data_IF_320647219740
#
_entry.id   IF_320647219740
#
_cell.length_a   1.000
_cell.length_b   1.000
_cell.length_c   1.000
_cell.angle_alpha   90.00
_cell.angle_beta   90.00
_cell.angle_gamma   90.00
#
_symmetry.space_group_name_H-M   'P 1'
#
loop_
_entity.id
_entity.type
_entity.pdbx_description
1 polymer ?
#
# COMPACT_ATOMS: atom_id res chain seq x y z
N UNK A 1 -1.05 -1.26 3.52
CA UNK A 1 -2.11 -2.21 4.19
C UNK A 1 -3.80 -1.54 4.64
N UNK A 2 -4.75 -2.07 4.20
CA UNK A 2 -5.92 -2.05 4.63
C UNK A 2 -6.25 -3.20 5.44
N UNK A 3 -7.33 -3.77 6.85
CA UNK A 3 -7.64 -4.56 7.41
C UNK A 3 -9.29 -4.51 7.78
N UNK A 4 -10.06 -3.90 6.97
CA UNK A 4 -11.64 -4.27 7.38
C UNK A 4 -12.09 -5.46 7.62
N UNK A 5 -12.86 -5.84 8.34
CA UNK A 5 -13.22 -7.16 8.66
C UNK A 5 -12.83 -8.16 8.90
N UNK A 6 -11.45 -7.88 9.52
CA UNK A 6 -10.02 -8.89 9.84
C UNK A 6 -9.64 -9.41 8.65
N UNK A 7 -10.03 -9.16 7.64
CA UNK A 7 -8.95 -9.63 5.86
C UNK A 7 -8.27 -8.64 5.34
N UNK A 8 -6.89 -8.50 6.09
CA UNK A 8 -6.03 -8.15 5.09
C UNK A 8 -5.85 -8.22 3.73
N UNK A 9 -5.27 -6.35 3.50
CA UNK A 9 -5.07 -6.41 1.71
C UNK A 9 -4.10 -5.55 1.71
N UNK A 10 -3.37 -5.76 0.59
CA UNK A 10 -1.82 -5.12 0.12
C UNK A 10 -2.19 -4.35 -1.17
N UNK A 11 -1.76 -3.17 -1.21
CA UNK A 11 -1.73 -3.01 -2.69
C UNK A 11 -0.06 -2.18 -2.54
N UNK A 12 0.98 -2.85 -3.28
CA UNK A 12 2.20 -2.25 -3.83
C UNK A 12 2.42 -1.48 -4.86
N UNK A 13 3.10 -0.50 -4.81
CA UNK A 13 3.52 0.27 -5.53
C UNK A 13 4.69 -0.06 -6.08
N UNK A 14 4.85 -0.46 -7.61
CA UNK A 14 6.31 -0.55 -7.80
C UNK A 14 6.53 0.70 -8.83
N UNK A 15 8.01 1.29 -9.03
CA UNK A 15 8.57 2.47 -9.36
C UNK A 15 9.93 2.43 -10.17
N UNK A 16 10.85 1.45 -9.55
CA UNK A 16 11.74 1.76 -10.37
C UNK A 16 12.59 0.25 -10.35
N UNK A 17 11.98 -0.82 -9.49
CA UNK A 17 12.11 -2.24 -9.66
C UNK A 17 11.10 -3.18 -10.66
N UNK A 18 11.97 -4.03 -11.34
CA UNK A 18 11.54 -5.14 -12.19
C UNK A 18 11.54 -6.51 -12.10
N UNK A 19 10.08 -6.49 -10.84
CA UNK A 19 10.18 -7.92 -9.79
C UNK A 19 9.34 -8.77 -11.61
N UNK A 20 10.11 -10.31 -11.31
CA UNK A 20 9.45 -11.12 -12.33
C UNK A 20 8.47 -12.02 -11.83
N UNK A 21 8.34 -11.77 -10.41
CA UNK A 21 7.13 -12.42 -9.89
C UNK A 21 6.39 -11.64 -9.30
N UNK A 22 5.19 -11.39 -9.18
CA UNK A 22 4.29 -10.66 -8.37
C UNK A 22 2.58 -11.21 -8.26
N UNK A 23 1.94 -11.50 -7.12
CA UNK A 23 1.12 -12.17 -6.49
C UNK A 23 1.31 -12.35 -4.72
N UNK A 24 0.23 -12.99 -4.32
CA UNK A 24 -1.28 -13.15 -5.01
C UNK A 24 -1.50 -11.61 -5.51
N UNK A 25 -1.99 -11.57 -6.90
CA UNK A 25 -2.82 -10.77 -7.44
C UNK A 25 -4.29 -11.01 -7.02
N UNK A 26 -5.11 -10.16 -6.47
CA UNK A 26 -6.37 -10.27 -5.80
C UNK A 26 -7.30 -9.07 -6.33
N UNK A 27 -8.28 -9.43 -5.97
CA UNK A 27 -9.62 -8.62 -6.17
C UNK A 27 -9.44 -6.75 -6.17
N UNK A 28 -9.61 -6.15 -6.87
CA UNK A 28 -9.51 -4.74 -7.00
C UNK A 28 -11.08 -4.07 -6.16
N UNK A 29 -10.70 -2.87 -5.49
CA UNK A 29 -11.98 -2.13 -4.15
C UNK A 29 -11.86 -0.88 -4.57
N UNK A 30 -12.84 -0.44 -4.11
CA UNK A 30 -13.29 1.01 -4.30
C UNK A 30 -12.18 1.93 -3.24
N UNK A 31 -11.70 1.16 -2.14
CA UNK A 31 -10.89 1.86 -1.40
C UNK A 31 -9.47 1.66 -2.18
N UNK A 32 -9.08 1.60 -2.92
CA UNK A 32 -7.53 1.51 -3.33
C UNK A 32 -7.45 2.34 -4.84
N UNK A 33 -8.66 2.64 -5.43
CA UNK A 33 -9.04 3.27 -6.80
C UNK A 33 -8.01 4.79 -6.47
N UNK A 34 -8.69 5.29 -5.34
CA UNK A 34 -8.22 6.22 -4.89
C UNK A 34 -6.52 6.80 -4.63
N UNK A 35 -6.11 6.04 -3.91
CA UNK A 35 -5.05 5.56 -3.32
C UNK A 35 -4.15 5.47 -4.70
N UNK A 36 -4.20 4.58 -5.64
CA UNK A 36 -3.76 4.52 -6.81
C UNK A 36 -3.91 5.61 -7.93
N UNK A 37 -4.87 6.17 -7.96
CA UNK A 37 -4.90 7.46 -8.50
C UNK A 37 -4.06 8.79 -8.27
N UNK A 38 -4.02 8.67 -6.49
CA UNK A 38 -3.04 9.36 -6.06
C UNK A 38 -1.60 9.16 -6.29
N UNK A 39 -0.98 8.49 -6.65
CA UNK A 39 0.07 7.49 -7.07
C UNK A 39 0.08 7.69 -8.95
N UNK A 40 -0.81 7.97 -9.56
CA UNK A 40 -0.82 8.45 -11.19
C UNK A 40 -0.20 6.94 -11.14
N UNK A 41 -0.83 5.40 -10.50
CA UNK A 41 -0.10 4.51 -11.07
C UNK A 41 -1.56 3.47 -11.57
N UNK A 42 -1.09 2.63 -12.90
CA UNK A 42 -1.64 1.36 -13.44
C UNK A 42 -2.15 0.51 -12.36
N UNK A 43 -3.25 0.20 -12.16
CA UNK A 43 -4.27 -0.06 -11.59
C UNK A 43 -4.11 -1.98 -11.99
N UNK A 44 -3.49 -2.60 -11.34
CA UNK A 44 -3.31 -4.13 -11.81
C UNK A 44 -4.13 -4.89 -10.51
N UNK A 45 -5.34 -5.79 -11.26
CA UNK A 45 -6.16 -6.47 -10.19
C UNK A 45 -6.61 -8.06 -10.62
N UNK A 46 -7.24 -8.83 -10.07
CA UNK A 46 -8.09 -10.00 -10.56
C UNK A 46 -9.26 -9.80 -10.29
N UNK A 47 -9.81 -9.70 -11.37
CA UNK A 47 -11.62 -9.05 -10.87
C UNK A 47 -11.60 -7.99 -10.11
N UNK A 48 -12.89 -7.68 -9.64
CA UNK A 48 -12.94 -7.42 -8.55
C UNK A 48 -15.00 -6.96 -7.42
N UNK A 49 -14.97 -5.98 -6.83
CA UNK A 49 -16.16 -6.32 -6.24
C UNK A 49 -16.71 -4.59 -7.48
N UNK A 50 -18.43 -5.14 -7.47
CA UNK A 50 -19.06 -4.87 -8.57
C UNK A 50 -18.68 -3.37 -8.75
N UNK A 51 -18.52 -2.92 -7.76
CA UNK A 51 -18.87 -1.07 -7.75
C UNK A 51 -17.43 -0.60 -8.79
N UNK A 52 -16.29 -1.29 -7.50
CA UNK A 52 -14.87 -0.79 -8.32
C UNK A 52 -14.58 -1.63 -10.03
N UNK A 53 -15.27 -2.51 -10.33
CA UNK A 53 -15.09 -2.80 -11.86
C UNK A 53 -15.81 -1.96 -12.47
N UNK A 54 -17.11 -1.46 -12.24
CA UNK A 54 -17.75 -0.60 -13.01
C UNK A 54 -17.06 0.54 -13.54
N UNK A 55 -16.59 1.26 -12.28
CA UNK A 55 -15.87 2.58 -12.11
C UNK A 55 -14.42 2.25 -13.04
N UNK A 56 -13.87 1.17 -12.99
CA UNK A 56 -12.58 0.65 -13.64
C UNK A 56 -12.78 0.60 -14.83
N UNK A 57 -14.14 -0.06 -15.41
CA UNK A 57 -14.19 -0.06 -16.88
C UNK A 57 -14.61 0.84 -17.71
N UNK A 58 -15.25 1.75 -17.11
CA UNK A 58 -15.17 3.38 -17.62
C UNK A 58 -14.57 4.10 -17.27
N UNK A 59 -13.11 3.71 -16.81
CA UNK A 59 -11.88 4.18 -17.35
C UNK A 59 -11.65 5.58 -16.41
N UNK A 60 -11.77 5.04 -14.94
CA UNK A 60 -11.75 6.13 -14.02
C UNK A 60 -10.00 6.40 -13.45
N UNK A 61 -9.44 5.00 -13.91
CA UNK A 61 -8.18 4.63 -13.96
C UNK A 61 -7.35 3.99 -14.71
N UNK A 62 -6.12 4.17 -15.74
CA UNK A 62 -5.50 3.21 -16.26
C UNK A 62 -5.64 1.89 -15.10
N UNK A 63 -6.25 0.27 -15.96
CA UNK A 63 -5.87 -0.56 -15.03
C UNK A 63 -6.01 -1.60 -16.25
N UNK A 64 -4.96 -2.90 -15.42
CA UNK A 64 -5.19 -4.34 -16.12
C UNK A 64 -5.50 -5.57 -15.26
N UNK A 65 -6.62 -5.51 -15.98
CA UNK A 65 -7.49 -6.78 -15.65
C UNK A 65 -7.44 -8.09 -15.42
N UNK A 66 -7.13 -8.91 -14.99
CA UNK A 66 -6.38 -10.50 -14.57
C UNK A 66 -7.66 -11.08 -15.61
N UNK A 67 -9.21 -10.89 -15.59
CA UNK A 67 -9.90 -11.60 -16.15
C UNK A 67 -9.93 -11.25 -17.21
N UNK A 68 -9.51 -10.54 -18.21
CA UNK A 68 -9.27 -9.97 -19.25
C UNK A 68 -7.71 -10.57 -20.29
N UNK A 69 -6.88 -10.63 -19.67
CA UNK A 69 -5.73 -11.55 -19.88
C UNK A 69 -4.98 -12.50 -18.88
N UNK A 70 -5.64 -13.33 -18.15
CA UNK A 70 -5.35 -14.49 -18.07
C UNK A 70 -4.74 -15.74 -19.07
N UNK A 71 -3.71 -16.39 -18.79
CA UNK A 71 -3.15 -17.10 -19.69
C UNK A 71 -1.83 -16.26 -20.58
N UNK A 72 -1.88 -14.66 -20.76
CA UNK A 72 -1.08 -14.00 -21.08
C UNK A 72 -0.04 -13.23 -20.70
N UNK A 73 -0.78 -12.23 -19.71
CA UNK A 73 -0.22 -11.59 -18.82
C UNK A 73 0.22 -11.66 -17.68
N UNK A 74 -1.09 -12.85 -16.91
CA UNK A 74 -1.21 -13.26 -15.38
C UNK A 74 -1.32 -14.85 -15.63
N UNK A 75 -1.20 -15.58 -14.77
CA UNK A 75 -0.96 -17.22 -15.02
C UNK A 75 -1.31 -17.44 -13.57
N UNK A 76 -2.12 -18.77 -13.29
CA UNK A 76 -2.27 -19.66 -12.28
C UNK A 76 -0.80 -20.08 -11.61
N UNK A 77 -0.07 -19.72 -10.11
CA UNK A 77 1.10 -20.09 -10.28
C UNK A 77 0.59 -21.75 -9.46
N UNK A 78 1.25 -22.54 -9.88
CA UNK A 78 1.14 -24.01 -9.57
C UNK A 78 1.70 -24.28 -7.88
N UNK A 79 1.34 -25.13 -7.40
CA UNK A 79 1.48 -25.70 -5.78
C UNK A 79 0.84 -24.17 -4.96
N UNK A 80 0.26 -23.04 -5.43
CA UNK A 80 -0.22 -22.18 -4.69
C UNK A 80 -2.14 -22.37 -4.50
N UNK A 81 -2.25 -22.16 -3.36
CA UNK A 81 -4.07 -22.48 -3.67
C UNK A 81 -4.96 -21.33 -4.36
N UNK A 82 -6.09 -21.99 -4.42
CA UNK A 82 -6.77 -21.24 -4.85
C UNK A 82 -7.49 -20.42 -4.03
N UNK A 83 -7.70 -19.03 -3.69
CA UNK A 83 -8.19 -18.43 -5.14
C UNK A 83 -6.68 -17.63 -4.85
N UNK A 84 -5.53 -17.62 -4.25
CA UNK A 84 -4.04 -16.74 -3.98
C UNK A 84 -2.79 -17.55 -4.90
N UNK A 85 -3.50 -18.20 -6.24
CA UNK A 85 -2.55 -18.76 -6.92
C UNK A 85 -2.36 -17.81 -8.44
N UNK A 86 -2.62 -16.43 -8.08
CA UNK A 86 -3.26 -15.55 -9.16
C UNK A 86 -1.49 -14.49 -9.27
N UNK A 87 -1.04 -15.19 -10.65
CA UNK A 87 0.57 -13.95 -10.63
C UNK A 87 1.02 -13.37 -11.85
N UNK A 88 1.67 -12.31 -12.14
CA UNK A 88 1.79 -11.93 -12.94
C UNK A 88 3.52 -11.35 -13.00
N UNK A 89 4.10 -10.80 -13.81
CA UNK A 89 5.97 -9.96 -13.83
C UNK A 89 5.34 -8.43 -14.23
N UNK A 90 6.73 -7.75 -13.94
CA UNK A 90 6.23 -6.13 -14.63
C UNK A 90 6.56 -5.85 -16.18
N UNK A 91 6.86 -6.57 -16.95
CA UNK A 91 6.93 -6.69 -18.00
C UNK A 91 5.97 -6.72 -18.49
N UNK A 92 5.01 -7.85 -18.39
CA UNK A 92 4.19 -8.12 -19.28
C UNK A 92 3.00 -7.26 -18.59
N UNK A 93 2.98 -6.42 -17.13
CA UNK A 93 2.07 -5.37 -17.29
C UNK A 93 2.44 -4.63 -17.98
N UNK A 94 4.14 -3.75 -18.43
CA UNK A 94 4.39 -3.03 -19.16
C UNK A 94 4.02 -2.79 -20.32
N UNK A 95 4.17 -4.05 -20.73
CA UNK A 95 3.79 -4.21 -22.36
C UNK A 95 2.45 -4.85 -22.78
N UNK A 96 1.91 -5.02 -21.98
CA UNK A 96 -0.03 -4.66 -21.90
C UNK A 96 -0.45 -3.19 -22.11
N UNK A 97 -0.12 -2.66 -21.09
CA UNK A 97 -0.54 -0.87 -20.80
C UNK A 97 0.36 -0.11 -21.75
N UNK A 98 1.11 -0.68 -22.68
CA UNK A 98 1.57 -0.05 -23.65
C UNK A 98 0.71 -0.37 -24.80
N UNK A 99 0.32 -1.86 -25.38
CA UNK A 99 -0.69 -2.24 -26.32
C UNK A 99 -2.15 -2.10 -25.73
N UNK A 100 -2.01 -1.02 -24.48
CA UNK A 100 -3.63 -0.44 -24.15
C UNK A 100 -3.63 1.28 -24.67
N UNK A 101 -2.00 2.05 -24.80
CA UNK A 101 -1.81 3.52 -24.85
C UNK A 101 -1.54 3.59 -23.90
N UNK A 102 -1.44 3.20 -22.58
CA UNK A 102 -1.51 3.92 -21.73
C UNK A 102 0.15 4.28 -21.40
N UNK A 103 -0.02 5.88 -20.46
CA UNK A 103 1.17 6.77 -20.72
C UNK A 103 2.12 5.91 -19.16
N UNK A 104 3.47 5.80 -19.61
CA UNK A 104 4.23 5.10 -18.31
C UNK A 104 5.04 5.95 -18.23
N UNK A 105 5.23 7.21 -18.30
CA UNK A 105 5.70 7.97 -17.72
C UNK A 105 5.01 8.46 -17.05
N UNK A 106 5.56 7.97 -15.10
CA UNK A 106 4.67 8.82 -14.43
C UNK A 106 5.46 10.58 -13.84
N UNK A 107 3.88 11.05 -13.54
CA UNK A 107 4.25 12.26 -13.08
C UNK A 107 4.28 12.59 -11.14
N UNK A 108 3.95 11.48 -10.66
CA UNK A 108 4.10 11.75 -9.18
C UNK A 108 5.02 12.47 -8.69
N UNK A 109 4.93 13.44 -8.09
CA UNK A 109 6.03 14.48 -7.49
C UNK A 109 7.26 13.89 -6.49
N UNK A 110 6.40 12.56 -5.59
CA UNK A 110 7.06 12.04 -4.42
C UNK A 110 6.70 12.28 -3.47
N UNK A 111 7.28 12.58 -2.50
CA UNK A 111 7.90 12.83 -1.31
C UNK A 111 9.04 13.64 -0.60
N UNK A 112 8.82 14.68 0.17
CA UNK A 112 10.08 15.21 0.59
C UNK A 112 11.23 14.40 1.41
N UNK A 113 12.29 14.69 0.89
CA UNK A 113 13.10 13.64 2.01
C UNK A 113 14.04 14.77 2.58
N UNK A 114 14.27 14.23 4.07
CA UNK A 114 15.36 14.58 4.73
C UNK A 114 16.47 14.21 3.90
N UNK A 115 17.78 14.63 4.18
CA UNK A 115 19.29 14.77 3.63
C UNK A 115 20.25 14.00 4.62
N UNK A 116 19.60 14.01 5.74
CA UNK A 116 19.99 13.73 7.01
C UNK A 116 19.63 12.95 8.11
N UNK A 117 20.40 12.19 8.19
CA UNK A 117 20.07 11.31 9.65
C UNK A 117 19.47 11.88 10.66
N UNK A 118 18.13 11.88 10.93
CA UNK A 118 17.19 12.16 12.33
C UNK A 118 17.95 12.79 13.40
N UNK A 119 18.02 13.63 14.07
CA UNK A 119 18.73 13.92 15.54
C UNK A 119 17.56 13.18 16.23
N UNK A 120 18.03 12.04 16.92
CA UNK A 120 17.04 11.34 18.07
C UNK A 120 16.85 12.29 19.03
N UNK A 121 15.52 12.75 19.14
CA UNK A 121 14.91 13.21 20.17
C UNK A 121 14.81 11.63 21.69
N UNK A 122 15.10 11.72 22.40
CA UNK A 122 14.72 10.36 23.49
C UNK A 122 13.56 10.77 23.80
N UNK A 123 12.76 11.74 23.53
CA UNK A 123 11.12 11.45 24.08
C UNK A 123 10.18 11.00 23.19
N UNK A 124 10.63 10.77 21.44
CA UNK A 124 10.36 9.94 20.45
C UNK A 124 11.14 8.31 20.26
N UNK A 125 11.84 8.18 21.14
CA UNK A 125 12.09 6.72 20.78
C UNK A 125 10.99 5.65 20.12
N UNK A 126 10.95 5.00 19.33
CA UNK A 126 9.74 4.19 19.05
C UNK A 126 10.66 2.96 18.55
N UNK A 127 11.03 1.73 19.09
CA UNK A 127 11.27 0.57 18.78
C UNK A 127 10.68 -0.20 18.49
N UNK A 128 9.10 -0.09 18.45
CA UNK A 128 8.14 -1.12 18.44
C UNK A 128 6.54 0.02 17.74
N UNK A 129 6.40 -0.88 16.91
CA UNK A 129 5.00 0.00 16.58
C UNK A 129 3.72 -1.91 16.14
N UNK A 130 2.91 -1.02 17.14
CA UNK A 130 1.69 -2.32 17.22
C UNK A 130 0.43 -1.95 16.57
N UNK A 131 -0.02 -2.24 15.53
CA UNK A 131 -1.34 -2.17 15.21
C UNK A 131 -2.18 -3.22 15.56
N UNK A 132 -2.86 -3.00 15.98
CA UNK A 132 -4.12 -4.11 17.01
C UNK A 132 -5.00 -4.07 15.50
N UNK A 133 -5.00 -4.87 14.40
CA UNK A 133 -5.97 -5.46 13.61
C UNK A 133 -6.50 -6.30 14.50
N UNK A 134 -8.42 -6.83 14.39
CA UNK A 134 -8.86 -8.28 14.80
C UNK A 134 -8.01 -9.57 14.63
N UNK A 135 -8.03 -10.63 15.94
CA UNK A 135 -7.10 -11.52 15.60
C UNK A 135 -7.51 -12.52 14.35
N UNK A 136 -6.46 -12.95 13.40
CA UNK A 136 -5.16 -13.78 13.45
C UNK A 136 -4.46 -12.26 12.48
N UNK A 137 -4.59 -11.32 12.43
CA UNK A 137 -4.57 -9.82 12.29
C UNK A 137 -3.58 -9.09 12.29
N UNK A 138 -3.23 -9.03 13.69
CA UNK A 138 -2.12 -8.27 14.32
C UNK A 138 -0.79 -8.15 14.05
N UNK A 139 -0.54 -6.72 13.56
CA UNK A 139 0.79 -6.62 13.13
C UNK A 139 1.71 -5.75 14.08
N UNK A 140 3.33 -5.98 14.35
CA UNK A 140 4.10 -5.35 14.84
C UNK A 140 4.90 -5.57 13.46
N UNK A 141 5.63 -3.85 13.89
CA UNK A 141 6.79 -3.66 13.65
C UNK A 141 8.05 -3.15 14.06
N UNK A 142 9.40 -4.30 14.37
CA UNK A 142 10.35 -4.02 15.27
C UNK A 142 11.23 -3.08 14.76
N UNK A 143 11.91 -2.12 15.42
CA UNK A 143 12.65 -1.26 14.57
C UNK A 143 14.00 -1.98 14.33
N UNK A 144 14.61 -2.80 13.58
CA UNK A 144 16.02 -2.71 13.39
C UNK A 144 17.18 -1.15 13.49
N UNK A 145 17.60 -1.42 14.44
CA UNK A 145 18.75 0.07 14.62
C UNK A 145 19.84 -0.80 13.93
N UNK A 146 20.94 -1.69 13.06
CA UNK A 146 21.64 -2.03 12.83
C UNK A 146 21.06 -1.51 10.87
N UNK A 147 20.25 -2.10 10.81
CA UNK A 147 20.26 -1.67 9.25
C UNK A 147 18.73 -0.14 8.98
N UNK A 148 18.34 0.24 10.22
CA UNK A 148 17.92 1.46 10.26
C UNK A 148 16.44 1.01 9.49
N UNK A 149 16.02 -0.05 9.81
CA UNK A 149 14.29 -0.34 9.34
C UNK A 149 13.64 -0.94 10.26
N UNK A 150 12.36 -1.16 9.79
CA UNK A 150 11.39 -1.61 11.03
C UNK A 150 10.86 -3.29 9.82
N UNK A 151 11.14 -4.44 10.56
CA UNK A 151 10.98 -5.69 10.44
C UNK A 151 9.35 -5.77 10.79
N UNK A 152 8.43 -6.63 9.94
CA UNK A 152 7.33 -6.95 10.22
C UNK A 152 6.70 -8.15 10.33
N UNK A 153 6.35 -8.06 11.31
CA UNK A 153 5.46 -9.31 12.32
C UNK A 153 4.22 -9.68 12.15
N UNK A 154 3.33 -10.59 11.71
CA UNK A 154 1.70 -10.60 11.62
C UNK A 154 1.52 -12.35 12.50
N UNK A 155 0.72 -11.96 13.32
CA UNK A 155 0.36 -12.93 14.34
C UNK A 155 1.60 -13.04 15.08
N UNK A 156 2.15 -12.91 15.32
CA UNK A 156 3.55 -13.20 16.68
C UNK A 156 4.55 -14.08 15.74
N UNK A 157 4.30 -13.63 14.46
CA UNK A 157 5.01 -14.43 13.67
C UNK A 157 5.89 -13.96 12.11
N UNK A 158 7.28 -13.55 12.35
CA UNK A 158 7.97 -12.58 10.78
C UNK A 158 7.43 -12.97 9.66
N UNK A 159 6.58 -12.05 9.10
CA UNK A 159 5.82 -11.79 7.60
C UNK A 159 7.06 -12.14 6.54
N UNK A 160 7.04 -13.38 5.73
CA UNK A 160 8.29 -13.28 4.90
C UNK A 160 7.76 -13.34 3.20
N UNK A 161 8.16 -12.60 3.06
CA UNK A 161 7.96 -12.55 1.04
C UNK A 161 8.97 -14.12 0.58
N UNK A 162 8.37 -14.54 0.21
CA UNK A 162 8.58 -16.14 -0.24
C UNK A 162 9.46 -16.36 -1.30
N UNK A 163 9.36 -15.26 -2.35
CA UNK A 163 10.11 -15.26 -3.43
C UNK A 163 11.67 -14.56 -2.91
N UNK A 164 11.95 -13.58 -2.16
CA UNK A 164 13.19 -13.25 -1.47
C UNK A 164 13.71 -14.23 -0.18
N UNK A 165 12.48 -14.82 0.04
CA UNK A 165 12.42 -15.16 1.51
C UNK A 165 13.50 -14.66 2.48
N UNK A 166 13.32 -13.32 2.27
CA UNK A 166 13.38 -12.23 3.19
C UNK A 166 12.14 -11.68 4.28
N UNK A 167 12.62 -11.43 5.54
CA UNK A 167 11.12 -10.74 6.30
C UNK A 167 10.66 -9.84 5.95
N UNK A 168 9.86 -9.39 5.51
CA UNK A 168 9.12 -7.85 5.06
C UNK A 168 9.41 -7.10 6.02
N UNK A 169 10.02 -5.88 5.47
CA UNK A 169 10.50 -4.72 6.04
C UNK A 169 10.41 -3.31 5.32
N UNK A 170 10.22 -2.30 6.35
CA UNK A 170 10.16 -0.95 5.58
C UNK A 170 11.39 0.27 6.36
N UNK A 171 11.55 0.84 5.41
CA UNK A 171 12.09 1.90 6.22
C UNK A 171 11.42 3.23 7.14
N UNK A 172 10.27 3.16 6.51
CA UNK A 172 9.34 3.96 7.32
C UNK A 172 8.05 3.42 7.35
N UNK A 173 7.41 3.41 8.65
CA UNK A 173 5.95 3.20 8.43
C UNK A 173 5.13 4.60 9.02
N UNK A 174 4.28 4.48 8.09
CA UNK A 174 3.01 5.37 8.74
C UNK A 174 1.53 4.76 8.98
N UNK A 175 1.11 4.89 10.12
CA UNK A 175 0.05 4.53 10.81
C UNK A 175 -0.84 5.77 10.22
N UNK A 176 -2.07 5.28 9.66
CA UNK A 176 -2.79 6.60 9.50
C UNK A 176 -4.30 5.55 9.92
N UNK A 177 -4.84 6.37 10.80
CA UNK A 177 -6.59 6.49 11.54
C UNK A 177 -7.51 6.95 10.76
N UNK A 178 -8.62 6.14 10.01
CA UNK A 178 -9.94 6.65 9.59
C UNK A 178 -11.05 6.30 9.48
N UNK A 179 -11.98 6.10 8.83
CA UNK A 179 -13.00 5.37 9.39
C UNK A 179 -13.86 4.85 8.19
N UNK A 180 -14.55 3.49 8.65
CA UNK A 180 -15.33 2.75 7.70
C UNK A 180 -16.70 3.03 7.49
N UNK A 181 -17.53 2.23 6.22
CA UNK A 181 -18.84 2.24 6.45
C UNK A 181 -19.22 0.96 5.79
N UNK A 182 -20.68 0.41 6.19
CA UNK A 182 -21.08 -0.95 5.62
C UNK A 182 -21.38 -0.38 4.21
N UNK A 183 -21.28 -0.98 3.19
CA UNK A 183 -22.17 -0.68 1.90
C UNK A 183 -23.32 -1.59 1.54
N UNK A 184 -22.61 -2.93 2.43
CA UNK A 184 -23.96 -4.41 2.46
C UNK A 184 -23.57 -4.98 3.18
N UNK A 185 -24.66 -6.37 3.68
CA UNK A 185 -23.91 -7.44 4.59
C UNK A 185 -22.54 -7.95 4.30
N UNK A 186 -22.06 -7.93 2.74
CA UNK A 186 -21.02 -8.37 3.00
C UNK A 186 -19.57 -7.59 2.50
N UNK A 187 -19.97 -6.29 2.62
CA UNK A 187 -18.35 -5.17 1.56
C UNK A 187 -18.76 -4.35 2.85
N UNK A 188 -17.56 -3.62 3.55
CA UNK A 188 -16.89 -2.22 4.35
C UNK A 188 -15.90 -1.56 3.11
N UNK A 189 -16.29 -0.53 3.38
CA UNK A 189 -15.40 0.62 2.33
C UNK A 189 -14.86 1.32 3.17
N UNK A 190 -13.85 1.66 3.11
CA UNK A 190 -12.63 2.51 3.95
C UNK A 190 -12.43 3.71 3.20
N UNK A 191 -12.47 4.79 4.15
CA UNK A 191 -12.52 5.86 3.49
C UNK A 191 -11.06 6.38 3.75
N UNK A 192 -10.34 6.23 2.59
CA UNK A 192 -9.47 6.89 1.79
C UNK A 192 -8.77 8.13 1.41
N UNK A 193 -10.16 9.14 1.46
CA UNK A 193 -9.84 10.40 0.98
C UNK A 193 -10.29 11.33 2.18
N UNK A 194 -9.88 12.43 2.43
CA UNK A 194 -10.40 13.40 3.41
C UNK A 194 -8.99 13.94 3.95
N UNK A 195 -9.27 13.07 5.68
CA UNK A 195 -7.95 13.61 6.46
C UNK A 195 -8.42 12.68 7.98
N UNK A 196 -7.20 12.84 8.61
CA UNK A 196 -7.39 11.80 10.33
C UNK A 196 -6.03 12.23 10.75
N UNK A 197 -5.80 11.25 11.89
CA UNK A 197 -4.47 11.00 12.66
C UNK A 197 -3.69 10.21 12.34
N UNK A 198 -2.28 10.68 11.75
CA UNK A 198 -1.40 9.78 11.71
C UNK A 198 0.06 9.54 12.26
N UNK A 199 0.37 8.54 12.48
CA UNK A 199 2.01 8.58 13.37
C UNK A 199 2.84 8.04 12.04
N UNK A 200 3.93 8.44 11.82
CA UNK A 200 5.21 8.17 11.03
C UNK A 200 6.48 7.68 11.79
N UNK A 201 6.69 6.69 11.83
CA UNK A 201 7.83 6.20 12.06
C UNK A 201 8.92 5.67 11.02
N UNK A 202 9.81 6.92 11.38
CA UNK A 202 11.38 6.17 10.66
C UNK A 202 12.31 6.66 11.53
N UNK A 203 13.59 5.83 11.33
CA UNK A 203 15.24 6.02 12.17
C UNK A 203 14.91 6.29 13.82
N UNK A 204 13.98 5.20 14.09
CA UNK A 204 13.43 4.55 15.35
C UNK A 204 13.00 5.49 16.37
N UNK A 205 12.32 6.85 15.73
CA UNK A 205 11.32 8.02 15.90
C UNK A 205 10.15 7.48 15.65
N UNK A 206 9.22 8.34 16.41
CA UNK A 206 7.77 8.35 15.87
C UNK A 206 7.82 9.93 15.93
N UNK A 207 6.86 10.52 15.07
CA UNK A 207 6.43 11.74 14.63
C UNK A 207 4.66 11.69 14.65
N UNK A 208 4.11 11.97 15.41
CA UNK A 208 2.85 12.62 15.40
C UNK A 208 2.37 13.57 14.42
N UNK A 209 0.94 13.33 13.91
CA UNK A 209 0.50 14.22 12.50
C UNK A 209 -0.60 13.91 12.28
N UNK A 210 -0.88 14.21 10.81
CA UNK A 210 -2.22 14.11 10.30
C UNK A 210 -1.93 13.43 8.85
N UNK A 211 -2.66 13.08 8.02
CA UNK A 211 -2.52 12.74 6.91
C UNK A 211 -3.99 13.44 6.23
N UNK A 212 -3.97 13.77 5.18
CA UNK A 212 -4.95 14.42 4.15
C UNK A 212 -4.83 14.00 2.68
N UNK A 213 -5.73 13.79 2.10
CA UNK A 213 -6.07 13.33 0.55
C UNK A 213 -7.21 14.09 -0.04
N UNK A 214 -7.37 14.79 -0.77
CA UNK A 214 -8.71 15.74 -0.88
C UNK A 214 -9.39 14.90 -1.76
N UNK A 215 -10.89 14.98 -1.23
CA UNK A 215 -11.97 14.08 -2.01
C UNK A 215 -12.61 15.00 -3.14
N UNK A 216 -11.96 15.78 -3.28
CA UNK A 216 -12.69 16.94 -4.50
C UNK A 216 -11.64 15.76 -6.02
N UNK A 217 -10.35 15.86 -5.66
CA UNK A 217 -9.69 15.07 -6.54
C UNK A 217 -8.80 13.36 -6.64
N UNK A 218 -9.69 12.93 -6.80
CA UNK A 218 -9.02 11.45 -6.89
C UNK A 218 -8.16 11.43 -7.08
N UNK A 219 -7.04 11.84 -7.71
CA UNK A 219 -5.44 11.64 -8.09
C UNK A 219 -4.77 12.65 -7.21
N UNK A 220 -5.14 13.77 -6.13
CA UNK A 220 -4.83 13.90 -5.02
C UNK A 220 -3.74 13.05 -4.85
N UNK A 221 -2.46 13.62 -4.15
CA UNK A 221 -1.47 12.62 -3.09
C UNK A 221 -2.02 12.74 -2.01
N UNK A 222 -1.68 11.37 -1.11
CA UNK A 222 -1.76 11.51 0.02
C UNK A 222 -0.33 12.00 0.88
N UNK A 223 -1.00 12.98 1.99
CA UNK A 223 0.07 13.39 2.11
C UNK A 223 0.14 13.72 3.88
N UNK A 224 1.15 14.00 4.55
CA UNK A 224 1.67 13.39 5.60
C UNK A 224 1.81 15.21 6.21
N UNK A 225 1.53 15.50 7.39
CA UNK A 225 2.04 16.71 8.29
C UNK A 225 2.07 16.52 9.94
N UNK A 226 3.12 17.05 10.43
CA UNK A 226 3.60 17.08 11.48
C UNK A 226 2.34 17.78 12.53
N UNK A 227 2.28 18.21 13.63
CA UNK A 227 1.54 19.24 14.39
C UNK A 227 1.51 20.49 14.12
N UNK A 228 2.40 20.81 13.25
CA UNK A 228 2.76 22.51 13.06
C UNK A 228 2.51 22.25 11.73
N UNK A 229 1.91 21.23 10.94
CA UNK A 229 1.05 21.76 9.45
C UNK A 229 2.54 21.53 8.39
N UNK A 230 3.47 21.43 8.70
CA UNK A 230 4.11 21.38 7.73
C UNK A 230 4.37 19.77 7.29
N UNK A 231 4.40 19.45 6.08
CA UNK A 231 4.70 18.68 5.12
C UNK A 231 6.03 17.69 5.81
N UNK A 232 5.99 16.13 6.16
CA UNK A 232 6.59 15.73 7.16
C UNK A 232 7.69 14.75 5.83
N UNK A 233 8.65 15.18 6.40
CA UNK A 233 10.06 14.82 5.05
C UNK A 233 10.56 13.10 5.59
N UNK A 234 10.27 12.40 4.29
CA UNK A 234 10.58 11.40 4.82
C UNK A 234 12.45 10.68 4.92
N UNK A 235 13.10 9.62 5.36
CA UNK A 235 14.24 8.95 5.07
C UNK A 235 14.15 8.48 3.65
N UNK A 236 15.01 8.12 2.90
CA UNK A 236 15.06 7.65 1.67
C UNK A 236 15.16 6.11 1.69
N UNK A 237 13.66 5.40 1.35
CA UNK A 237 13.70 4.03 0.99
C UNK A 237 12.05 4.41 0.61
N UNK A 238 11.95 2.80 1.16
CA UNK A 238 10.34 2.41 1.21
C UNK A 238 9.76 2.62 2.08
N UNK A 239 8.40 2.88 1.90
CA UNK A 239 6.65 3.72 3.25
C UNK A 239 6.00 2.38 2.66
N UNK A 240 5.92 1.87 3.95
CA UNK A 240 4.93 1.14 4.30
C UNK A 240 3.30 1.75 4.95
N UNK A 241 2.44 2.11 4.71
CA UNK A 241 1.20 2.30 4.72
C UNK A 241 0.00 1.32 5.60
N UNK A 242 -0.03 1.59 6.96
CA UNK A 242 -0.65 1.02 8.13
C UNK A 242 -2.20 1.82 7.65
N UNK A 243 -3.31 1.40 7.33
CA UNK A 243 -4.53 2.16 7.38
C UNK A 243 -5.36 1.70 8.63
N UNK A 244 -5.82 1.85 9.51
CA UNK A 244 -6.42 1.74 10.83
C UNK A 244 -8.04 2.51 10.82
N UNK A 245 -8.82 1.51 11.15
CA UNK A 245 -10.12 1.74 11.19
C UNK A 245 -10.42 1.58 12.86
#
# INVERSE_FOLDING_TARGET
TITPNGITRFMAIFQCNNPTEIGSIRSARNDFIPLAAGFKSIYVHWGGEREALQKLNNGIIDNVDAMKYEGTVFYRKKGVPVPHNGFTDINKILDQSQKLNYNLENTFTGYPHEEKELKKNISNLASEVVVDYLDPYGVRWTYDRQDNIYKRERDGNPEIDKNANEQVSAKIVAVIKTTSTYLNQDYITVKTQGGGEAIIYQGGISIPGKWKKDPAHLDSKLYFYDNNGKEIKFLPGNIWVEIVI
#
